data_IF_060533306095
#
_entry.id   IF_060533306095
#
_cell.length_a   1.000
_cell.length_b   1.000
_cell.length_c   1.000
_cell.angle_alpha   90.00
_cell.angle_beta   90.00
_cell.angle_gamma   90.00
#
_symmetry.space_group_name_H-M   'P 1'
#
loop_
_entity.id
_entity.type
_entity.pdbx_description
1 polymer ?
#
# COMPACT_ATOMS: atom_id res chain seq x y z
N UNK A 1 1.02 19.85 4.21
CA UNK A 1 1.92 19.35 3.61
C UNK A 1 1.95 17.77 3.87
N UNK A 2 1.09 17.03 4.20
CA UNK A 2 1.36 15.80 4.98
C UNK A 2 2.44 15.16 4.14
N UNK A 3 3.02 13.95 4.69
CA UNK A 3 4.05 13.50 4.55
C UNK A 3 3.56 12.09 4.11
N UNK A 4 3.86 11.30 3.29
CA UNK A 4 4.07 9.96 3.11
C UNK A 4 4.66 8.96 3.93
N UNK A 5 4.17 8.02 5.35
CA UNK A 5 4.79 7.57 6.33
C UNK A 5 4.81 6.10 5.92
N UNK A 6 3.83 5.41 5.19
CA UNK A 6 3.94 3.74 4.85
C UNK A 6 3.71 3.27 3.75
N UNK A 7 4.17 2.56 3.29
CA UNK A 7 4.37 1.86 2.40
C UNK A 7 3.54 0.74 2.48
N UNK A 8 2.56 0.42 1.73
CA UNK A 8 1.18 -0.88 2.11
C UNK A 8 1.78 -1.81 1.02
N UNK A 9 2.80 -2.16 0.35
CA UNK A 9 2.73 -3.76 -0.42
C UNK A 9 4.42 -3.68 -0.27
N UNK A 10 5.05 -4.00 1.25
CA UNK A 10 6.60 -4.15 1.23
C UNK A 10 6.97 -4.83 2.03
N UNK A 11 7.91 -5.62 1.96
CA UNK A 11 8.96 -6.83 3.26
C UNK A 11 9.73 -5.84 3.69
N UNK A 12 10.53 -6.49 4.80
CA UNK A 12 11.53 -5.66 5.46
C UNK A 12 12.75 -5.50 4.37
N UNK A 13 12.88 -5.36 3.38
CA UNK A 13 14.36 -5.86 2.29
C UNK A 13 13.59 -4.79 1.50
N UNK A 14 12.68 -4.07 1.19
CA UNK A 14 12.14 -3.18 -0.05
C UNK A 14 11.92 -2.52 0.65
N UNK A 15 11.18 -2.21 1.59
CA UNK A 15 9.99 -0.65 2.05
C UNK A 15 10.68 0.07 1.90
N UNK A 16 9.73 1.35 0.94
CA UNK A 16 10.53 2.90 0.63
C UNK A 16 10.18 3.95 1.65
N UNK A 17 9.64 3.80 2.50
CA UNK A 17 8.71 4.38 3.56
C UNK A 17 8.97 3.96 5.36
N UNK A 18 8.92 4.82 6.46
CA UNK A 18 9.40 4.48 7.72
C UNK A 18 8.50 3.86 8.03
N UNK A 19 7.78 3.55 7.89
CA UNK A 19 6.35 2.10 7.80
C UNK A 19 5.99 1.31 6.77
N UNK A 20 6.21 -0.14 7.01
CA UNK A 20 5.13 -0.96 6.40
C UNK A 20 4.31 -1.63 6.00
N UNK A 21 3.50 -2.15 5.33
CA UNK A 21 2.44 -3.00 5.64
C UNK A 21 2.95 -4.59 4.83
N UNK A 22 3.47 -5.71 5.51
CA UNK A 22 3.67 -6.81 4.99
C UNK A 22 2.73 -8.00 4.43
N UNK A 23 2.41 -8.98 3.65
CA UNK A 23 1.88 -9.97 3.43
C UNK A 23 1.70 -10.69 4.24
N UNK A 24 2.35 -10.95 5.24
CA UNK A 24 2.26 -12.12 6.42
C UNK A 24 2.89 -11.62 7.68
N UNK A 25 2.91 -12.12 8.74
CA UNK A 25 3.98 -12.21 9.84
C UNK A 25 5.42 -11.68 9.74
N UNK A 26 5.23 -10.49 9.95
CA UNK A 26 7.26 -10.05 10.38
C UNK A 26 6.81 -9.11 11.31
N UNK A 27 7.76 -9.58 12.01
CA UNK A 27 8.57 -8.54 13.43
C UNK A 27 8.84 -7.21 13.36
N UNK A 28 8.60 -6.69 12.12
CA UNK A 28 9.12 -5.48 11.63
C UNK A 28 8.20 -4.89 10.72
N UNK A 29 7.40 -5.19 10.38
CA UNK A 29 5.76 -4.79 9.57
C UNK A 29 5.15 -3.92 10.49
N UNK A 30 4.84 -3.23 10.33
CA UNK A 30 4.13 -2.09 11.24
C UNK A 30 2.65 -2.44 11.03
N UNK A 31 1.86 -3.05 10.35
CA UNK A 31 0.98 -4.18 9.74
C UNK A 31 0.76 -5.24 9.14
N UNK A 32 0.27 -6.22 9.15
CA UNK A 32 0.20 -7.40 8.34
C UNK A 32 -1.51 -7.56 7.41
N UNK A 33 -1.46 -7.82 6.23
CA UNK A 33 -2.48 -7.71 5.44
C UNK A 33 -2.96 -6.37 5.20
N UNK A 34 -2.32 -5.69 3.62
CA UNK A 34 -3.03 -4.52 3.47
C UNK A 34 -4.59 -4.45 3.75
N UNK A 35 -5.34 -5.39 2.62
CA UNK A 35 -6.45 -5.71 2.34
C UNK A 35 -8.06 -5.44 3.85
N UNK A 36 -6.73 -5.67 5.08
CA UNK A 36 -7.56 -6.04 6.35
C UNK A 36 -7.69 -4.16 7.25
N UNK A 37 -6.58 -3.56 6.62
CA UNK A 37 -6.97 -2.25 7.26
C UNK A 37 -7.39 -1.50 6.90
N UNK A 38 -8.09 -0.25 7.66
CA UNK A 38 -8.95 0.58 7.42
C UNK A 38 -7.59 1.96 6.75
N UNK A 39 -7.81 2.40 5.59
CA UNK A 39 -6.79 3.22 4.93
C UNK A 39 -7.66 5.01 4.77
N UNK A 40 -8.36 4.95 5.62
CA UNK A 40 -9.17 6.10 5.84
C UNK A 40 -8.02 7.34 6.35
N UNK A 41 -8.43 8.91 5.64
CA UNK A 41 -7.40 9.41 6.29
C UNK A 41 -5.68 9.15 5.89
N UNK A 42 -4.85 8.15 5.34
CA UNK A 42 -3.98 7.57 5.25
C UNK A 42 -3.26 8.24 3.92
N UNK A 43 -1.98 8.60 4.36
CA UNK A 43 -0.92 9.47 2.78
C UNK A 43 -0.23 8.40 2.95
N UNK A 44 -0.45 7.52 1.91
CA UNK A 44 0.82 6.23 1.58
C UNK A 44 1.39 6.19 0.03
N UNK A 45 2.07 5.28 0.08
CA UNK A 45 2.56 4.55 -1.34
C UNK A 45 2.35 3.15 -1.45
N UNK A 46 2.18 2.83 -2.38
CA UNK A 46 2.40 1.52 -3.01
C UNK A 46 2.55 0.83 -4.42
N UNK A 47 3.76 -0.19 -4.12
CA UNK A 47 3.97 -0.80 -5.09
C UNK A 47 3.48 -2.33 -5.22
N UNK A 48 2.32 -2.49 -5.67
CA UNK A 48 1.80 -3.50 -5.18
C UNK A 48 2.17 -4.70 -6.46
N UNK A 49 1.71 -6.25 -6.35
CA UNK A 49 1.40 -7.32 -7.63
C UNK A 49 1.02 -6.79 -8.40
N UNK A 50 1.01 -7.04 -9.70
CA UNK A 50 -0.06 -6.01 -10.18
C UNK A 50 -1.15 -7.02 -10.85
N UNK A 51 -1.84 -8.09 -10.52
CA UNK A 51 -3.24 -8.70 -10.02
C UNK A 51 -3.48 -8.11 -9.61
N UNK A 52 -3.20 -7.18 -7.97
CA UNK A 52 -3.81 -6.91 -6.98
C UNK A 52 -4.49 -5.35 -7.23
N UNK A 53 -3.76 -4.51 -8.10
CA UNK A 53 -4.24 -3.29 -8.16
C UNK A 53 -5.67 -2.64 -8.56
N UNK A 54 -6.28 -3.83 -9.95
CA UNK A 54 -7.93 -3.38 -9.34
C UNK A 54 -8.71 -3.47 -7.85
N UNK A 55 -7.87 -4.10 -7.32
CA UNK A 55 -8.50 -4.44 -5.73
C UNK A 55 -8.51 -3.43 -5.08
N UNK A 56 -7.28 -2.34 -5.31
CA UNK A 56 -6.34 -1.76 -4.43
C UNK A 56 -6.84 -0.23 -5.05
N UNK A 57 -7.62 -0.23 -6.20
CA UNK A 57 -8.07 0.90 -6.39
C UNK A 57 -9.35 0.86 -6.04
N UNK A 58 -10.28 -0.22 -6.31
CA UNK A 58 -11.71 -0.78 -5.49
C UNK A 58 -11.86 -0.31 -3.97
N UNK A 59 -10.48 -0.49 -3.27
CA UNK A 59 -10.00 -0.24 -1.72
C UNK A 59 -9.92 1.35 -1.55
N UNK A 60 -9.12 2.06 -2.36
CA UNK A 60 -9.03 3.58 -2.34
C UNK A 60 -10.34 4.22 -2.23
N UNK A 61 -11.07 3.79 -3.56
CA UNK A 61 -12.42 4.38 -3.46
C UNK A 61 -13.19 3.74 -2.08
N UNK A 62 -13.81 3.09 -1.31
CA UNK A 62 -14.05 2.56 -0.84
C UNK A 62 -13.86 3.25 0.76
N UNK A 63 -12.27 3.56 0.72
CA UNK A 63 -12.08 3.80 2.44
C UNK A 63 -11.75 5.54 1.70
N UNK A 64 -12.14 6.19 1.29
CA UNK A 64 -11.86 7.48 0.71
C UNK A 64 -9.85 7.67 0.27
N UNK A 65 -9.07 6.80 0.28
CA UNK A 65 -7.45 6.89 0.77
C UNK A 65 -6.93 7.48 -0.09
N UNK A 66 -5.79 8.89 0.13
CA UNK A 66 -4.85 9.17 -0.97
C UNK A 66 -3.78 8.17 -0.52
N UNK A 67 -3.63 7.68 -2.12
CA UNK A 67 -2.23 6.56 -2.08
C UNK A 67 -1.83 6.93 -3.40
N UNK A 68 0.04 7.36 -3.63
CA UNK A 68 0.48 6.91 -4.34
C UNK A 68 0.66 5.88 -4.74
N UNK A 69 0.36 5.18 -6.30
CA UNK A 69 0.45 4.01 -6.45
C UNK A 69 1.28 4.19 -8.32
N UNK A 70 2.48 3.18 -7.26
CA UNK A 70 3.30 2.51 -9.08
C UNK A 70 2.51 1.30 -10.06
N UNK A 71 2.29 1.52 -10.95
CA UNK A 71 1.49 0.62 -11.34
C UNK A 71 2.40 0.51 -13.09
N UNK A 72 2.49 -0.22 -13.67
CA UNK A 72 2.92 -0.58 -15.65
C UNK A 72 2.49 0.27 -15.88
N UNK A 73 2.65 0.38 -17.19
CA UNK A 73 2.40 0.87 -18.41
C UNK A 73 1.79 0.00 -18.97
N UNK A 74 0.44 0.29 -19.06
CA UNK A 74 -0.14 -1.28 -20.19
C UNK A 74 -0.46 -0.42 -21.60
N UNK A 75 0.03 -1.02 -22.51
CA UNK A 75 0.10 -1.20 -24.12
C UNK A 75 -1.63 -1.01 -24.40
N UNK A 76 -1.76 -0.32 -25.21
CA UNK A 76 -3.61 -0.16 -25.84
C UNK A 76 -3.27 -1.56 -26.49
#
# INVERSE_FOLDING_TARGET
>A
MTSREVDWFATRLNYKLPKFCAWGPDPMAWKVDAFAQNWSNIYGYAFPPFSLIPRIIQKMNRDQADLLIVVPLWPA
#
